data_IF_694034626204
#
_entry.id   IF_694034626204
#
_cell.length_a   1.000
_cell.length_b   1.000
_cell.length_c   1.000
_cell.angle_alpha   90.00
_cell.angle_beta   90.00
_cell.angle_gamma   90.00
#
_symmetry.space_group_name_H-M   'P 1'
#
loop_
_entity.id
_entity.type
_entity.pdbx_description
1 polymer ?
#
# COMPACT_ATOMS: atom_id res chain seq x y z
N UNK A 1 -8.22 5.51 10.13
CA UNK A 1 -8.89 5.44 8.59
C UNK A 1 -10.51 4.74 8.78
N UNK A 2 -11.17 5.48 7.45
CA UNK A 2 -12.47 4.62 7.45
C UNK A 2 -12.04 3.15 7.37
N UNK A 3 -13.19 2.26 7.78
CA UNK A 3 -12.85 1.27 7.32
C UNK A 3 -13.39 0.36 6.10
N UNK A 4 -14.47 1.15 5.04
CA UNK A 4 -14.44 1.02 3.97
C UNK A 4 -13.66 1.77 2.68
N UNK A 5 -12.41 2.42 3.46
CA UNK A 5 -11.64 2.99 3.17
C UNK A 5 -10.44 2.10 1.88
N UNK A 6 -10.54 1.70 0.61
CA UNK A 6 -9.80 1.01 -0.10
C UNK A 6 -8.79 0.53 0.28
N UNK A 7 -7.72 2.01 0.60
CA UNK A 7 -6.22 1.60 1.13
C UNK A 7 -6.36 0.85 1.87
N UNK A 8 -7.16 0.97 2.91
CA UNK A 8 -7.25 0.34 4.13
C UNK A 8 -7.53 -1.08 3.78
N UNK A 9 -8.64 -1.40 3.31
CA UNK A 9 -8.78 -3.10 2.89
C UNK A 9 -7.80 -3.92 1.78
N UNK A 10 -7.52 -3.37 1.03
CA UNK A 10 -5.79 -3.64 0.54
C UNK A 10 -4.76 -3.68 1.23
N UNK A 11 -4.48 -2.90 2.04
CA UNK A 11 -3.00 -2.93 2.58
C UNK A 11 -3.08 -3.80 3.89
N UNK A 12 -4.48 -3.77 4.68
CA UNK A 12 -4.98 -4.77 5.66
C UNK A 12 -4.79 -6.48 5.37
N UNK A 13 -5.09 -6.66 3.70
CA UNK A 13 -4.93 -8.45 3.31
C UNK A 13 -3.51 -8.33 3.15
N UNK A 14 -2.72 -7.71 2.61
CA UNK A 14 -1.25 -8.08 2.20
C UNK A 14 -0.75 -8.24 3.14
N UNK A 15 -0.67 -7.10 4.40
CA UNK A 15 -0.47 -7.22 5.65
C UNK A 15 0.25 -8.48 6.40
N UNK A 16 -1.49 -8.68 6.52
CA UNK A 16 -2.12 -10.25 7.15
C UNK A 16 -1.39 -11.46 6.12
N UNK A 17 -1.49 -11.45 5.08
CA UNK A 17 -0.58 -12.28 4.30
C UNK A 17 0.74 -12.64 4.54
N UNK A 18 1.08 -11.53 4.65
CA UNK A 18 3.03 -11.33 4.84
C UNK A 18 2.82 -11.73 6.15
N UNK A 19 2.02 -11.13 7.42
CA UNK A 19 2.45 -11.85 8.75
C UNK A 19 1.96 -13.54 8.70
N UNK A 20 1.07 -13.88 7.80
CA UNK A 20 1.04 -15.40 8.18
C UNK A 20 2.19 -15.79 7.61
N UNK A 21 2.90 -15.67 6.57
CA UNK A 21 3.96 -16.51 5.78
C UNK A 21 5.16 -16.40 7.04
N UNK A 22 5.64 -15.03 7.28
CA UNK A 22 6.73 -14.94 8.31
C UNK A 22 6.51 -15.67 9.53
N UNK A 23 5.11 -15.51 9.91
CA UNK A 23 5.03 -16.55 11.29
C UNK A 23 4.88 -17.82 10.87
N UNK A 24 4.81 -18.67 9.58
CA UNK A 24 4.64 -19.61 9.69
C UNK A 24 6.15 -20.76 9.13
N UNK A 25 6.85 -19.47 8.29
CA UNK A 25 8.77 -19.83 8.07
C UNK A 25 9.35 -19.39 8.96
N UNK A 26 10.58 -20.47 9.56
CA UNK A 26 11.58 -19.55 10.18
C UNK A 26 12.50 -19.81 9.46
N UNK A 27 12.91 -20.16 8.34
CA UNK A 27 13.73 -19.71 7.20
C UNK A 27 13.57 -18.39 6.54
N UNK A 28 14.84 -17.33 6.21
CA UNK A 28 14.56 -16.61 5.49
C UNK A 28 14.39 -16.88 4.05
N UNK A 29 14.82 -17.64 3.13
CA UNK A 29 15.12 -18.31 1.86
C UNK A 29 13.35 -18.89 1.36
N UNK A 30 12.70 -19.34 2.30
CA UNK A 30 11.19 -19.64 2.39
C UNK A 30 10.56 -18.45 2.36
N UNK A 31 10.60 -17.83 3.41
CA UNK A 31 9.57 -16.31 3.31
C UNK A 31 10.29 -15.88 1.89
N UNK A 32 10.95 -15.44 1.56
CA UNK A 32 11.60 -14.56 0.34
C UNK A 32 10.87 -15.17 -0.95
N UNK A 33 10.70 -16.92 -0.93
CA UNK A 33 9.95 -17.39 -2.14
C UNK A 33 8.80 -17.28 -2.00
N UNK A 34 8.24 -17.21 -0.70
CA UNK A 34 6.94 -17.56 -0.70
C UNK A 34 6.07 -16.00 -1.16
N UNK A 35 6.75 -14.82 -0.39
CA UNK A 35 6.45 -13.63 -0.93
C UNK A 35 6.73 -12.90 -1.91
N UNK A 36 7.91 -12.92 -2.98
CA UNK A 36 7.88 -13.01 -4.24
C UNK A 36 8.40 -11.69 -4.34
N UNK A 37 8.77 -10.89 -3.07
CA UNK A 37 8.69 -9.46 -3.23
C UNK A 37 10.38 -8.34 -3.00
N UNK A 38 11.51 -9.40 -3.38
CA UNK A 38 13.08 -9.03 -3.14
C UNK A 38 13.58 -9.94 -2.21
N UNK A 39 14.21 -9.22 -1.56
CA UNK A 39 15.22 -10.00 -0.43
C UNK A 39 14.66 -9.23 0.62
N UNK A 40 14.98 -10.18 2.11
CA UNK A 40 14.24 -10.19 3.30
C UNK A 40 14.42 -8.46 4.10
N UNK A 41 15.65 -7.91 3.75
CA UNK A 41 15.97 -6.28 3.79
C UNK A 41 15.00 -5.66 3.46
N UNK A 42 15.07 -5.79 2.11
CA UNK A 42 14.08 -5.09 1.23
C UNK A 42 12.33 -4.71 1.50
N UNK A 43 11.97 -6.44 1.85
CA UNK A 43 10.59 -6.48 2.80
C UNK A 43 10.41 -5.61 3.75
N UNK A 44 11.77 -5.35 5.05
CA UNK A 44 11.74 -4.54 6.16
C UNK A 44 11.34 -3.22 5.74
N UNK A 45 12.48 -2.87 4.61
CA UNK A 45 12.42 -1.52 3.98
C UNK A 45 10.50 -1.19 3.85
N UNK A 46 10.22 -1.91 2.87
CA UNK A 46 9.38 -1.79 2.64
C UNK A 46 7.70 -1.56 3.54
N UNK A 47 7.85 -2.51 4.81
CA UNK A 47 7.12 -2.72 5.42
C UNK A 47 7.54 -1.21 6.16
N UNK A 48 8.11 -0.83 6.96
CA UNK A 48 8.74 0.99 7.51
C UNK A 48 8.11 2.05 6.78
N UNK A 49 8.36 1.62 4.87
CA UNK A 49 7.81 3.00 4.33
C UNK A 49 6.39 2.73 4.54
N UNK A 50 5.79 1.70 4.11
CA UNK A 50 4.43 1.45 4.54
C UNK A 50 3.45 1.81 5.58
N UNK A 51 4.54 1.63 6.91
CA UNK A 51 3.94 1.95 8.40
C UNK A 51 3.85 3.83 8.38
N UNK A 52 4.97 4.18 7.98
CA UNK A 52 4.68 5.81 7.41
C UNK A 52 3.87 6.40 6.28
N UNK A 53 3.53 5.22 5.42
CA UNK A 53 3.01 5.90 4.84
C UNK A 53 1.06 5.94 5.13
N UNK A 54 0.91 4.49 5.82
CA UNK A 54 -0.17 4.50 6.75
C UNK A 54 -0.69 6.07 7.80
N UNK A 55 0.19 6.03 8.78
CA UNK A 55 0.51 7.50 9.47
C UNK A 55 0.12 8.56 8.55
N UNK A 56 0.75 8.90 7.38
CA UNK A 56 0.94 10.08 6.66
C UNK A 56 -0.50 10.24 6.26
N UNK A 57 -1.37 8.98 6.15
CA UNK A 57 -2.93 8.89 5.44
C UNK A 57 -3.76 9.53 5.94
N UNK A 58 -3.56 9.32 6.87
CA UNK A 58 -4.39 9.88 8.72
C UNK A 58 -4.51 11.06 8.50
N UNK A 59 -3.36 12.21 7.91
CA UNK A 59 -3.23 13.20 7.86
C UNK A 59 -4.44 14.17 6.36
N UNK A 60 -3.76 13.20 5.55
CA UNK A 60 -4.39 13.54 3.98
C UNK A 60 -5.24 13.21 3.64
N UNK A 61 -5.93 12.22 4.20
CA UNK A 61 -7.16 11.74 4.01
C UNK A 61 -7.64 11.53 2.44
N UNK A 62 -6.82 10.86 2.20
CA UNK A 62 -7.00 10.45 0.55
C UNK A 62 -8.42 9.60 0.19
N UNK A 63 -9.24 9.02 0.87
CA UNK A 63 -10.88 8.47 0.99
C UNK A 63 -11.68 9.82 0.64
N UNK A 64 -11.59 10.78 1.24
CA UNK A 64 -12.22 12.02 1.14
C UNK A 64 -12.74 12.35 -0.36
N UNK A 65 -13.55 12.51 -1.08
CA UNK A 65 -13.62 13.05 -2.36
C UNK A 65 -12.78 14.13 -2.87
N UNK A 66 -12.36 13.91 -4.21
CA UNK A 66 -11.71 15.21 -4.71
C UNK A 66 -12.16 16.31 -4.00
N UNK A 67 -11.08 17.19 -3.72
CA UNK A 67 -11.01 18.88 -3.59
C UNK A 67 -11.39 19.40 -4.02
N UNK A 68 -10.86 19.16 -5.50
CA UNK A 68 -11.44 20.05 -7.04
C UNK A 68 -11.20 19.41 -7.80
N UNK A 69 -12.26 19.45 -8.98
CA UNK A 69 -12.95 18.97 -10.29
C UNK A 69 -11.61 19.64 -10.94
N UNK A 70 -11.30 18.70 -11.86
CA UNK A 70 -10.40 19.19 -13.13
C UNK A 70 -11.20 20.28 -13.59
N UNK A 71 -10.86 21.53 -14.96
CA UNK A 71 -10.99 22.36 -15.37
C UNK A 71 -11.66 21.84 -16.53
N UNK A 72 -12.64 21.75 -17.26
CA UNK A 72 -12.94 21.69 -18.34
C UNK A 72 -11.76 21.86 -19.64
N UNK A 73 -11.40 20.57 -20.29
CA UNK A 73 -10.21 20.39 -21.11
C UNK A 73 -8.93 20.02 -20.68
N UNK A 74 -9.28 20.20 -19.30
CA UNK A 74 -7.60 19.75 -18.61
C UNK A 74 -6.98 18.62 -18.81
N UNK A 75 -7.64 17.52 -19.05
CA UNK A 75 -7.40 16.03 -19.68
C UNK A 75 -7.54 15.25 -21.12
N UNK A 76 -7.89 16.68 -21.85
CA UNK A 76 -7.90 16.29 -23.19
C UNK A 76 -7.41 16.41 -24.00
N UNK A 77 -6.51 15.14 -24.66
CA UNK A 77 -5.40 15.03 -25.49
C UNK A 77 -5.84 13.86 -27.08
N UNK A 78 -5.40 14.55 -28.32
CA UNK A 78 -4.65 15.53 -28.13
C UNK A 78 -5.35 17.17 -28.17
N UNK A 79 -4.69 17.89 -28.27
CA UNK A 79 -5.12 19.59 -27.85
C UNK A 79 -5.07 20.04 -29.45
N UNK A 80 -6.75 20.58 -29.91
CA UNK A 80 -6.70 21.12 -30.72
C UNK A 80 -5.57 21.86 -32.01
#
# INVERSE_FOLDING_TARGET
MPDDATYRTSTEEIVKERLGVVNSNKNVSDIEKKINCGQAEELILQAERELDLARKFLEWRPWEPMKEKAPEGQWKWPHP
#
